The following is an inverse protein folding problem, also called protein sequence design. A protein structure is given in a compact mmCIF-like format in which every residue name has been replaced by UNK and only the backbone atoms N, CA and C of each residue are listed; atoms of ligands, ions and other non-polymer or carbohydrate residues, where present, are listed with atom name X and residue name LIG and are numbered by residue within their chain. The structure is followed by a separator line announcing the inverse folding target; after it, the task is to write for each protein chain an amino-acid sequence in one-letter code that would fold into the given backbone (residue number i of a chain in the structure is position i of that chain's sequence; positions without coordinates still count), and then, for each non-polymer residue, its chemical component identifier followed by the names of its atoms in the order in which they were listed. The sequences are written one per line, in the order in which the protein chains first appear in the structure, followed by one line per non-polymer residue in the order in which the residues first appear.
data_IF_378071322802
#
_entry.id   IF_378071322802
#
_cell.length_a   1.000
_cell.length_b   1.000
_cell.length_c   1.000
_cell.angle_alpha   90.00
_cell.angle_beta   90.00
_cell.angle_gamma   90.00
#
_symmetry.space_group_name_H-M   'P 1'
#
loop_
_entity.id
_entity.type
_entity.pdbx_description
1 polymer ?
#
# COMPACT_ATOMS: atom_id res chain seq x y z
N UNK A 1 35.75 -6.51 -76.69
CA UNK A 1 35.91 -7.53 -74.68
C UNK A 1 35.09 -6.64 -73.68
N UNK A 2 33.69 -6.72 -73.34
CA UNK A 2 32.75 -6.15 -72.25
C UNK A 2 32.92 -6.95 -71.37
N UNK A 3 33.12 -6.08 -70.52
CA UNK A 3 33.54 -6.75 -68.77
C UNK A 3 31.95 -6.09 -68.25
N UNK A 4 31.42 -7.56 -67.88
CA UNK A 4 30.28 -7.33 -66.87
C UNK A 4 30.66 -7.51 -65.35
N UNK A 5 30.66 -6.22 -65.04
CA UNK A 5 30.45 -6.02 -63.31
C UNK A 5 29.08 -6.18 -62.73
N UNK A 6 28.99 -7.56 -61.76
CA UNK A 6 27.58 -7.87 -61.09
C UNK A 6 27.79 -7.06 -60.17
N UNK A 7 27.07 -6.29 -59.98
CA UNK A 7 26.41 -5.49 -58.36
C UNK A 7 25.78 -6.43 -57.62
N UNK A 8 26.12 -7.21 -56.32
CA UNK A 8 25.27 -7.80 -55.69
C UNK A 8 24.91 -6.81 -54.78
N UNK A 9 23.45 -6.73 -54.60
CA UNK A 9 22.64 -5.70 -53.34
C UNK A 9 22.11 -6.49 -52.58
N UNK A 10 23.05 -5.69 -51.82
CA UNK A 10 22.58 -6.46 -50.15
C UNK A 10 21.09 -6.04 -50.09
N UNK A 11 19.89 -6.84 -49.65
CA UNK A 11 19.07 -5.94 -48.88
C UNK A 11 19.22 -5.81 -47.22
N UNK A 12 19.26 -5.07 -47.03
CA UNK A 12 19.12 -4.78 -45.51
C UNK A 12 17.33 -5.32 -45.29
N UNK A 13 16.68 -5.73 -44.58
CA UNK A 13 15.56 -5.96 -43.90
C UNK A 13 15.25 -5.56 -42.45
N UNK A 14 14.52 -4.29 -42.46
CA UNK A 14 14.25 -4.02 -41.49
C UNK A 14 14.12 -4.58 -40.38
N UNK A 15 14.67 -5.35 -38.78
CA UNK A 15 14.08 -5.84 -37.83
C UNK A 15 13.30 -4.69 -37.35
N UNK A 16 11.79 -5.17 -37.02
CA UNK A 16 10.60 -4.06 -36.86
C UNK A 16 10.86 -5.24 -35.02
N UNK A 17 10.91 -4.24 -33.94
CA UNK A 17 11.06 -4.73 -33.05
C UNK A 17 9.24 -3.93 -32.52
N UNK A 18 8.71 -5.34 -32.44
CA UNK A 18 7.12 -5.38 -32.05
C UNK A 18 7.51 -4.88 -30.32
N UNK A 19 7.55 -3.83 -29.86
CA UNK A 19 7.15 -3.10 -28.41
C UNK A 19 6.13 -3.45 -28.13
N UNK A 20 5.87 -4.85 -27.60
CA UNK A 20 4.64 -4.99 -26.65
C UNK A 20 4.60 -3.85 -25.28
N UNK A 21 3.81 -2.95 -25.77
CA UNK A 21 3.04 -2.01 -24.87
C UNK A 21 1.82 -2.36 -24.09
N UNK A 22 2.46 -3.21 -22.97
CA UNK A 22 1.02 -3.61 -22.33
C UNK A 22 0.11 -2.89 -21.88
N UNK A 23 -0.47 -1.86 -22.70
CA UNK A 23 -1.95 -0.83 -22.26
C UNK A 23 -2.35 -1.53 -20.71
N UNK A 24 -1.87 -1.38 -19.81
CA UNK A 24 -2.33 -1.30 -18.42
C UNK A 24 -3.81 -0.64 -18.53
N UNK A 25 -4.79 -0.92 -18.66
CA UNK A 25 -6.20 -0.21 -18.76
C UNK A 25 -6.06 0.21 -17.00
N UNK A 26 -5.82 1.54 -17.30
CA UNK A 26 -6.39 2.47 -15.69
C UNK A 26 -7.74 1.87 -15.10
N UNK A 27 -7.19 1.65 -13.95
CA UNK A 27 -8.42 1.06 -12.67
C UNK A 27 -9.28 2.04 -12.43
N UNK A 28 -10.37 1.61 -12.07
CA UNK A 28 -11.02 2.85 -12.24
C UNK A 28 -10.84 3.11 -10.35
N UNK A 29 -11.06 4.53 -10.58
CA UNK A 29 -10.32 5.40 -8.96
C UNK A 29 -12.04 4.91 -8.08
N UNK A 30 -13.12 4.59 -8.38
CA UNK A 30 -13.62 3.79 -7.33
C UNK A 30 -13.63 2.42 -7.13
N UNK A 31 -12.80 1.30 -7.83
CA UNK A 31 -12.81 0.39 -7.60
C UNK A 31 -11.35 0.41 -6.99
N UNK A 32 -10.71 1.43 -6.80
CA UNK A 32 -9.50 1.47 -5.72
C UNK A 32 -9.62 1.85 -4.54
N UNK A 33 -10.56 2.74 -4.74
CA UNK A 33 -11.15 3.29 -3.41
C UNK A 33 -11.99 1.84 -2.49
N UNK A 34 -12.46 1.43 -3.22
CA UNK A 34 -13.03 0.06 -2.25
C UNK A 34 -11.94 -0.76 -2.15
N UNK A 35 -10.92 -1.03 -3.17
CA UNK A 35 -10.10 -1.99 -2.42
C UNK A 35 -9.04 -1.45 -1.60
N UNK A 36 -8.78 0.02 -1.69
CA UNK A 36 -8.29 0.59 -0.20
C UNK A 36 -8.93 0.66 1.03
N UNK A 37 -10.54 0.77 1.20
CA UNK A 37 -11.12 0.73 2.04
C UNK A 37 -11.31 -0.54 2.75
N UNK A 38 -11.46 -1.84 2.05
CA UNK A 38 -11.42 -3.15 2.41
C UNK A 38 -9.56 -3.42 2.94
N UNK A 39 -8.70 -2.88 2.18
CA UNK A 39 -7.61 -3.20 2.97
C UNK A 39 -7.12 -2.71 4.35
N UNK A 40 -7.90 -1.40 4.46
CA UNK A 40 -8.17 -0.75 5.40
C UNK A 40 -9.04 -1.31 6.43
N UNK A 41 -9.59 -1.92 6.20
CA UNK A 41 -10.39 -2.83 7.01
C UNK A 41 -9.40 -4.11 7.94
N UNK A 42 -8.86 -4.48 6.59
CA UNK A 42 -8.47 -5.37 6.90
C UNK A 42 -7.22 -5.19 7.98
N UNK A 43 -6.58 -4.01 7.67
CA UNK A 43 -5.54 -4.13 8.74
C UNK A 43 -5.94 -3.78 9.82
N UNK A 44 -7.14 -2.76 9.99
CA UNK A 44 -7.41 -2.48 11.54
C UNK A 44 -7.80 -3.72 12.23
N UNK A 45 -8.60 -4.96 11.80
CA UNK A 45 -8.63 -6.08 12.50
C UNK A 45 -7.38 -7.53 12.49
N UNK A 46 -6.07 -6.89 11.98
CA UNK A 46 -5.08 -8.07 11.97
C UNK A 46 -3.51 -7.06 12.17
N UNK A 47 -3.42 -5.64 12.55
CA UNK A 47 -2.40 -4.92 13.09
C UNK A 47 -2.11 -5.46 14.17
N UNK A 48 -1.92 -6.76 14.78
CA UNK A 48 -0.86 -7.26 16.01
C UNK A 48 -0.83 -8.86 15.19
N UNK A 49 -1.12 -9.08 13.66
CA UNK A 49 -0.72 -10.49 13.23
C UNK A 49 0.51 -9.97 11.80
N UNK A 50 1.74 -10.13 12.74
CA UNK A 50 2.87 -10.07 11.66
C UNK A 50 2.67 -10.71 10.47
N UNK A 51 2.49 -12.13 10.09
CA UNK A 51 1.87 -13.03 8.84
C UNK A 51 0.85 -11.85 8.06
N UNK A 52 0.08 -11.20 8.88
CA UNK A 52 -1.18 -11.01 7.88
C UNK A 52 -0.71 -8.92 7.23
N UNK A 53 0.61 -8.44 8.22
CA UNK A 53 1.32 -7.38 8.22
C UNK A 53 1.89 -7.61 7.29
N UNK A 54 2.75 -8.87 6.72
CA UNK A 54 4.00 -8.67 5.89
C UNK A 54 3.24 -8.88 4.80
N UNK A 55 2.22 -8.66 4.09
CA UNK A 55 1.53 -8.29 3.38
C UNK A 55 0.54 -7.33 2.51
N UNK A 56 0.51 -6.75 3.81
CA UNK A 56 -0.74 -5.36 3.88
C UNK A 56 0.94 -3.84 3.89
N UNK A 57 2.29 -4.20 4.64
CA UNK A 57 2.91 -3.25 4.05
C UNK A 57 3.99 -3.58 3.10
N UNK A 58 4.29 -2.43 2.58
CA UNK A 58 5.51 -2.67 1.81
C UNK A 58 6.77 -2.44 2.40
N UNK A 59 7.73 -3.01 1.15
CA UNK A 59 8.98 -3.30 2.21
C UNK A 59 9.89 -2.00 1.81
N UNK A 60 9.56 -0.75 1.98
CA UNK A 60 9.98 0.90 1.79
C UNK A 60 8.72 1.00 3.33
N UNK A 61 7.94 0.57 3.71
CA UNK A 61 6.93 1.29 4.76
C UNK A 61 7.59 1.78 5.63
N UNK A 62 7.23 2.83 6.70
CA UNK A 62 7.25 3.28 7.76
C UNK A 62 5.91 4.24 8.30
N UNK A 63 6.41 3.63 9.93
CA UNK A 63 5.75 4.11 10.91
C UNK A 63 5.89 5.23 11.33
N UNK A 64 5.07 6.48 11.47
CA UNK A 64 5.34 7.84 12.23
C UNK A 64 4.37 7.73 13.19
N UNK A 65 5.09 7.44 14.31
CA UNK A 65 4.66 7.82 15.76
C UNK A 65 4.83 8.17 16.47
N UNK A 66 4.53 9.03 17.97
CA UNK A 66 4.93 10.26 18.77
C UNK A 66 6.15 9.66 19.28
N UNK A 67 7.30 10.23 18.75
CA UNK A 67 8.60 10.57 18.80
C UNK A 67 9.31 9.64 18.24
N UNK A 68 9.20 8.71 16.76
CA UNK A 68 9.74 7.59 16.26
C UNK A 68 9.13 7.79 15.17
N UNK A 69 10.30 7.04 14.02
CA UNK A 69 9.88 6.61 13.06
C UNK A 69 10.08 4.65 13.08
N UNK A 70 9.74 4.17 12.56
CA UNK A 70 10.06 2.69 12.60
C UNK A 70 9.38 2.28 11.26
N UNK A 71 10.08 1.18 10.76
CA UNK A 71 10.07 0.62 9.54
C UNK A 71 9.37 -0.33 9.81
N UNK A 72 8.95 -1.58 8.21
CA UNK A 72 8.25 -2.31 8.50
C UNK A 72 8.99 -3.71 9.35
N UNK A 73 9.91 -3.86 9.51
CA UNK A 73 10.95 -4.97 9.71
C UNK A 73 10.88 -4.64 11.53
N UNK A 74 11.04 -3.70 11.61
CA UNK A 74 11.00 -2.74 13.26
C UNK A 74 9.79 -3.41 13.85
N UNK A 75 8.52 -3.09 13.11
CA UNK A 75 7.11 -3.11 13.08
C UNK A 75 7.20 -4.53 13.81
N UNK A 76 7.49 -5.56 12.66
CA UNK A 76 7.05 -7.18 12.55
C UNK A 76 7.80 -7.76 13.47
N UNK A 77 9.15 -7.26 14.03
CA UNK A 77 9.88 -7.66 15.14
C UNK A 77 9.21 -7.47 16.13
N UNK A 78 8.94 -6.34 16.68
CA UNK A 78 8.36 -5.79 17.91
C UNK A 78 6.63 -6.65 18.00
N UNK A 79 6.11 -7.21 16.88
CA UNK A 79 4.94 -7.85 17.11
C UNK A 79 5.20 -9.72 17.15
N UNK A 80 6.59 -10.04 16.53
CA UNK A 80 6.89 -11.19 17.19
C UNK A 80 7.06 -11.55 18.25
N UNK A 81 8.02 -10.13 18.53
CA UNK A 81 8.47 -10.47 20.17
C UNK A 81 7.34 -10.49 21.44
N UNK A 82 6.29 -9.60 21.10
CA UNK A 82 5.38 -9.25 21.79
C UNK A 82 3.98 -9.67 21.75
N UNK A 83 3.58 -10.57 21.10
CA UNK A 83 2.74 -11.40 20.70
C UNK A 83 1.35 -10.72 21.74
N UNK A 84 -0.17 -10.76 20.78
CA UNK A 84 -0.88 -10.03 21.33
C UNK A 84 -1.79 -11.21 22.45
N UNK A 85 -1.67 -10.57 23.50
CA UNK A 85 -2.44 -12.15 25.05
C UNK A 85 -3.91 -11.33 24.65
N UNK A 86 -4.61 -12.22 24.82
CA UNK A 86 -6.10 -12.15 25.27
C UNK A 86 -7.26 -11.93 24.18
N UNK A 87 -8.06 -11.00 25.12
CA UNK A 87 -9.17 -10.48 24.32
C UNK A 87 -8.46 -9.07 23.47
N UNK A 88 -9.28 -9.14 21.97
CA UNK A 88 -8.91 -7.96 21.34
C UNK A 88 -9.72 -6.80 21.45
N UNK A 89 -9.35 -5.72 22.11
CA UNK A 89 -10.32 -4.45 21.91
C UNK A 89 -10.81 -4.55 20.68
N UNK A 90 -12.03 -3.99 21.19
CA UNK A 90 -13.15 -3.80 19.73
C UNK A 90 -12.81 -2.33 19.47
N UNK A 91 -12.89 -2.49 17.79
CA UNK A 91 -11.77 -1.21 17.33
C UNK A 91 -13.24 -0.81 15.89
N UNK A 92 -13.17 0.39 15.44
CA UNK A 92 -14.14 0.94 14.50
C UNK A 92 -13.66 1.76 13.98
N UNK A 93 -13.71 2.26 12.75
CA UNK A 93 -13.73 3.42 11.79
C UNK A 93 -14.67 4.47 12.30
N UNK A 94 -14.53 6.02 12.50
CA UNK A 94 -15.03 7.31 12.11
C UNK A 94 -14.89 8.18 11.10
N UNK A 95 -15.62 8.92 10.65
CA UNK A 95 -14.68 9.85 9.46
C UNK A 95 -13.65 9.48 8.49
N UNK A 96 -14.40 8.21 7.90
CA UNK A 96 -13.21 7.46 7.47
C UNK A 96 -13.17 8.27 5.78
N UNK A 97 -12.02 8.94 5.05
CA UNK A 97 -11.97 9.74 3.66
C UNK A 97 -10.58 8.53 3.23
N UNK A 98 -11.72 8.48 1.78
CA UNK A 98 -10.30 7.76 0.52
C UNK A 98 -10.69 8.55 -0.41
N UNK A 99 -9.09 8.98 -0.63
CA UNK A 99 -8.91 9.83 -2.20
C UNK A 99 -7.75 8.73 -2.58
N UNK A 100 -7.99 8.57 -4.07
CA UNK A 100 -6.91 8.06 -5.13
C UNK A 100 -6.38 9.06 -6.02
N UNK A 101 -5.13 9.10 -6.15
CA UNK A 101 -4.33 9.62 -7.29
C UNK A 101 -3.76 8.62 -7.95
N UNK A 102 -4.29 8.32 -8.90
CA UNK A 102 -3.72 7.46 -10.14
C UNK A 102 -3.08 6.09 -9.32
N UNK A 103 -1.82 5.52 -8.88
CA UNK A 103 -1.34 4.30 -8.50
C UNK A 103 -0.93 5.12 -6.48
N UNK A 104 -1.30 6.17 -6.12
CA UNK A 104 -1.18 6.64 -4.64
C UNK A 104 -2.65 6.44 -4.59
N UNK A 105 -2.87 6.00 -3.08
CA UNK A 105 -4.19 6.27 -2.38
C UNK A 105 -3.73 6.93 -0.64
N UNK A 106 -4.41 7.37 -0.35
CA UNK A 106 -4.86 7.88 1.06
C UNK A 106 -6.21 8.08 1.40
N UNK A 107 -5.88 7.43 3.10
CA UNK A 107 -7.24 7.21 3.85
C UNK A 107 -6.83 7.94 5.26
N UNK A 108 -7.66 8.35 5.42
CA UNK A 108 -7.62 9.35 6.90
C UNK A 108 -8.99 8.86 7.30
N UNK A 109 -8.93 9.24 8.67
CA UNK A 109 -10.14 8.69 9.57
C UNK A 109 -9.95 9.19 11.43
N UNK A 110 -10.68 8.34 11.51
CA UNK A 110 -10.60 8.25 13.37
C UNK A 110 -10.75 6.83 13.51
N UNK A 111 -9.72 6.26 14.13
CA UNK A 111 -9.53 5.25 15.05
C UNK A 111 -10.46 4.92 16.19
N UNK A 112 -11.79 4.46 16.60
CA UNK A 112 -12.11 4.36 18.17
C UNK A 112 -12.11 2.85 18.17
N UNK A 113 -11.24 2.74 19.66
CA UNK A 113 -10.74 2.24 20.28
C UNK A 113 -12.02 1.60 21.52
N UNK A 114 -12.84 0.68 21.59
CA UNK A 114 -13.95 0.38 23.52
C UNK A 114 -12.48 -0.22 23.95
N UNK A 115 -12.29 0.49 25.27
CA UNK A 115 -11.73 -0.05 26.22
C UNK A 115 -12.30 -0.18 27.57
N UNK A 116 -11.58 -0.45 28.77
CA UNK A 116 -12.41 -0.67 30.28
C UNK A 116 -12.77 0.76 30.63
N UNK A 117 -12.22 1.61 30.28
CA UNK A 117 -11.89 3.34 30.95
C UNK A 117 -12.75 3.90 29.86
N UNK A 118 -13.46 3.47 28.60
CA UNK A 118 -14.32 4.51 28.02
C UNK A 118 -13.86 4.05 26.07
N UNK A 119 -13.93 4.99 25.19
CA UNK A 119 -13.20 5.39 24.26
C UNK A 119 -12.45 6.14 23.69
N UNK A 120 -11.57 5.20 23.47
CA UNK A 120 -10.08 5.99 22.97
C UNK A 120 -9.91 6.40 21.78
N UNK A 121 -9.75 7.57 21.32
CA UNK A 121 -9.76 8.13 19.95
C UNK A 121 -8.24 8.61 19.37
N UNK A 122 -8.03 7.84 18.05
CA UNK A 122 -6.92 8.02 16.79
C UNK A 122 -6.74 8.58 15.60
N UNK A 123 -6.41 9.39 15.34
CA UNK A 123 -6.64 9.92 14.06
C UNK A 123 -5.34 9.62 13.62
N UNK A 124 -5.90 9.39 12.09
CA UNK A 124 -4.73 8.45 11.56
C UNK A 124 -4.90 9.01 10.22
N UNK A 125 -3.13 8.75 8.95
CA UNK A 125 -3.48 8.65 7.89
C UNK A 125 -2.60 8.04 6.94
N UNK A 126 -2.69 7.17 6.61
CA UNK A 126 -2.35 5.86 5.94
C UNK A 126 -2.03 6.43 4.79
N UNK A 127 -0.81 6.59 3.88
CA UNK A 127 -0.71 6.25 2.59
C UNK A 127 -0.32 5.17 2.06
N UNK A 128 -0.86 4.55 0.85
CA UNK A 128 -0.92 3.71 -0.11
C UNK A 128 -0.18 3.77 -1.19
N UNK A 129 0.51 3.10 -1.92
CA UNK A 129 1.15 2.62 -3.21
C UNK A 129 0.19 1.57 -4.16
N UNK A 130 0.01 1.54 -5.24
CA UNK A 130 -0.61 0.48 -6.25
C UNK A 130 1.18 -0.39 -7.01
N UNK A 131 1.81 -1.27 -6.70
CA UNK A 131 2.37 -1.60 -7.21
C UNK A 131 2.40 -3.38 -7.50
N UNK A 132 3.10 -3.79 -8.50
CA UNK A 132 3.23 -5.25 -8.81
C UNK A 132 1.45 -5.78 -8.58
N UNK A 133 0.57 -5.13 -8.84
CA UNK A 133 -1.14 -5.84 -9.17
C UNK A 133 -1.28 -5.19 -8.08
N UNK A 134 -0.63 -4.98 -6.47
CA UNK A 134 -1.76 -4.61 -5.73
C UNK A 134 -1.37 -3.60 -4.70
N UNK A 135 -2.15 -2.70 -3.52
CA UNK A 135 -2.26 -2.10 -2.87
C UNK A 135 -1.26 -2.59 -1.74
N UNK A 136 -0.41 -2.19 -1.19
CA UNK A 136 0.18 -1.85 0.01
C UNK A 136 0.39 -0.54 0.45
N UNK A 137 0.84 -0.10 1.97
CA UNK A 137 0.74 1.11 2.62
C UNK A 137 2.25 1.20 2.62
N UNK A 138 2.41 2.35 1.90
CA UNK A 138 4.12 2.92 2.65
C UNK A 138 4.18 3.96 3.81
N UNK A 139 3.09 4.25 3.94
CA UNK A 139 3.34 5.16 5.16
C UNK A 139 1.99 5.19 5.94
N UNK A 140 2.15 5.14 7.43
CA UNK A 140 1.28 5.38 8.39
C UNK A 140 1.34 6.88 9.38
N UNK A 141 0.51 7.49 9.98
CA UNK A 141 0.71 8.31 10.96
C UNK A 141 -0.48 8.18 11.47
N UNK A 142 0.08 7.98 12.94
CA UNK A 142 -1.29 8.18 14.24
C UNK A 142 -1.49 9.25 15.21
N UNK A 143 -2.30 10.05 15.30
CA UNK A 143 -1.93 11.23 16.65
C UNK A 143 -3.13 10.37 17.61
N UNK A 144 -3.04 9.96 18.77
CA UNK A 144 -3.71 9.66 19.94
C UNK A 144 -4.29 11.39 19.83
N UNK A 145 -5.93 11.46 20.27
CA UNK A 145 -6.58 12.30 20.40
C UNK A 145 -6.66 12.50 22.35
N UNK A 146 -6.16 13.96 23.00
CA UNK A 146 -6.43 13.93 24.27
C UNK A 146 -7.69 13.54 24.76
N UNK A 147 -8.16 12.84 26.01
CA UNK A 147 -9.67 13.32 26.04
C UNK A 147 -9.83 14.25 27.33
N UNK A 148 -10.86 14.79 26.76
CA UNK A 148 -10.98 16.15 27.04
C UNK A 148 -10.91 16.42 28.92
#
# INVERSE_FOLDING_TARGET
MRSWVRVIGCALLPLAVLSCHVSREPKSAEKSKQELLALENRWLHMEDDPVALEGILAPDFLHVVPGAIITKDQNLQFLREHPAGGQRPEKRFEDLHVRVYGEAGIVNGVVIETTDHGERKTLFTDVFAYRDGKWQAVSAQELPVAAP
#
